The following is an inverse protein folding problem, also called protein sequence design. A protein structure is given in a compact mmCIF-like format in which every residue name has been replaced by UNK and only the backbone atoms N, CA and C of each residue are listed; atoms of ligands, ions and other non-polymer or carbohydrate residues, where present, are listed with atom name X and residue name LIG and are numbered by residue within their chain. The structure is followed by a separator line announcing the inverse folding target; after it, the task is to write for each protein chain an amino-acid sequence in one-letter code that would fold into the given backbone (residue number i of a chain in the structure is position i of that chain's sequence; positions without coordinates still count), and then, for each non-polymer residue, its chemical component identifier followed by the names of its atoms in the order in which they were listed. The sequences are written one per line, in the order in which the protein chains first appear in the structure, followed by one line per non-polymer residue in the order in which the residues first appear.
data_IF_098924203679
#
_entry.id   IF_098924203679
#
_cell.length_a   1.000
_cell.length_b   1.000
_cell.length_c   1.000
_cell.angle_alpha   90.00
_cell.angle_beta   90.00
_cell.angle_gamma   90.00
#
_symmetry.space_group_name_H-M   'P 1'
#
loop_
_entity.id
_entity.type
_entity.pdbx_description
1 polymer ?
#
# COMPACT_ATOMS: atom_id res chain seq x y z
N UNK A 1 16.61 22.30 15.77
CA UNK A 1 16.74 21.90 15.08
C UNK A 1 15.45 21.05 14.65
N UNK A 2 14.61 20.78 15.55
CA UNK A 2 13.55 19.65 15.12
C UNK A 2 12.07 20.29 14.36
N UNK A 3 12.66 21.65 13.15
CA UNK A 3 11.78 22.41 12.26
C UNK A 3 11.07 21.65 11.59
N UNK A 4 11.78 20.66 11.12
CA UNK A 4 11.15 19.52 10.01
C UNK A 4 9.79 18.23 10.67
N UNK A 5 10.00 17.72 11.84
CA UNK A 5 9.17 16.81 12.72
C UNK A 5 8.30 17.64 13.10
N UNK A 6 8.29 19.00 14.04
CA UNK A 6 7.44 19.83 14.00
C UNK A 6 6.68 20.16 13.24
N UNK A 7 7.13 20.63 11.75
CA UNK A 7 5.78 21.16 10.87
C UNK A 7 5.17 19.89 10.12
N UNK A 8 5.84 18.57 10.44
CA UNK A 8 5.40 17.76 10.11
C UNK A 8 3.97 17.06 10.99
N UNK A 9 4.42 17.36 12.41
CA UNK A 9 3.30 17.01 13.50
C UNK A 9 2.15 18.24 13.25
N UNK A 10 2.79 19.35 13.20
CA UNK A 10 1.99 20.32 12.85
C UNK A 10 0.57 20.31 12.09
N UNK A 11 1.26 19.78 10.78
CA UNK A 11 0.88 19.20 9.71
C UNK A 11 -0.39 18.40 9.27
N UNK A 12 -0.24 17.21 10.13
CA UNK A 12 -1.04 16.13 10.54
C UNK A 12 -2.01 16.69 11.80
N UNK A 13 -2.09 17.12 12.51
CA UNK A 13 -2.63 18.12 13.54
C UNK A 13 -3.50 18.78 13.18
N UNK A 14 -3.53 19.82 11.90
CA UNK A 14 -3.92 20.26 11.72
C UNK A 14 -5.11 19.65 10.60
N UNK A 15 -4.51 18.91 9.74
CA UNK A 15 -5.96 18.40 8.40
C UNK A 15 -6.39 17.62 10.06
N UNK A 16 -6.27 17.10 11.19
CA UNK A 16 -7.26 16.57 11.91
C UNK A 16 -8.44 17.69 12.82
N UNK A 17 -7.57 18.99 12.93
CA UNK A 17 -8.51 20.00 13.44
C UNK A 17 -9.43 20.27 12.44
N UNK A 18 -9.13 20.53 10.96
CA UNK A 18 -9.89 21.14 10.45
C UNK A 18 -11.30 19.92 9.63
N UNK A 19 -10.83 18.41 9.96
CA UNK A 19 -11.68 17.54 9.76
C UNK A 19 -12.87 17.86 11.29
N UNK A 20 -12.31 18.45 11.98
CA UNK A 20 -13.04 18.81 13.10
C UNK A 20 -14.20 19.31 13.10
N UNK A 21 -14.06 20.80 12.24
CA UNK A 21 -14.67 21.34 11.81
C UNK A 21 -15.89 21.10 10.72
N UNK A 22 -15.66 19.95 10.41
CA UNK A 22 -17.03 19.45 8.99
C UNK A 22 -17.06 18.00 9.97
N UNK A 23 -17.59 17.76 11.30
CA UNK A 23 -17.66 16.32 11.46
C UNK A 23 -18.69 15.60 11.18
N UNK A 24 -20.24 16.56 10.50
CA UNK A 24 -20.61 15.84 9.78
C UNK A 24 -20.56 14.51 8.75
N UNK A 25 -19.64 14.87 8.16
CA UNK A 25 -18.80 14.48 6.82
C UNK A 25 -18.49 12.90 7.52
N UNK A 26 -17.63 13.02 8.76
CA UNK A 26 -16.94 11.68 9.10
C UNK A 26 -18.11 10.97 10.11
N UNK A 27 -19.49 11.30 10.81
CA UNK A 27 -20.04 10.82 11.47
C UNK A 27 -20.99 9.80 11.08
N UNK A 28 -21.51 8.66 11.72
CA UNK A 28 -22.20 7.96 11.42
C UNK A 28 -23.41 8.49 11.02
N UNK A 29 -23.93 8.91 12.10
CA UNK A 29 -25.33 9.55 12.00
C UNK A 29 -25.19 11.35 11.73
N UNK A 30 -25.13 11.91 10.67
CA UNK A 30 -25.06 13.20 10.52
C UNK A 30 -26.24 14.21 11.18
N UNK A 31 -25.73 15.18 12.06
CA UNK A 31 -26.74 16.08 12.45
C UNK A 31 -26.85 15.73 13.83
N UNK A 32 -26.62 14.25 14.34
CA UNK A 32 -26.72 13.69 15.93
C UNK A 32 -25.42 13.53 16.55
N UNK A 33 -24.47 12.96 16.07
CA UNK A 33 -22.95 12.63 16.39
C UNK A 33 -22.18 13.62 15.96
N UNK A 34 -21.22 13.66 17.53
CA UNK A 34 -20.27 15.08 17.55
C UNK A 34 -21.61 16.72 17.55
N UNK A 35 -22.56 16.47 17.86
CA UNK A 35 -23.04 17.88 17.70
C UNK A 35 -23.22 18.64 19.14
N UNK A 36 -22.65 17.69 20.01
CA UNK A 36 -22.74 18.20 21.45
C UNK A 36 -21.03 18.69 21.67
N UNK A 37 -21.09 19.70 22.40
CA UNK A 37 -19.64 19.93 23.53
C UNK A 37 -19.29 18.87 24.24
N UNK A 38 -18.84 17.86 24.19
CA UNK A 38 -18.21 17.08 25.04
C UNK A 38 -16.59 16.29 25.07
N UNK A 39 -15.99 16.23 26.28
CA UNK A 39 -14.37 15.78 26.07
C UNK A 39 -14.14 14.81 25.15
N UNK A 40 -15.15 14.25 24.41
CA UNK A 40 -14.58 13.23 23.32
C UNK A 40 -15.27 13.88 22.06
N UNK A 41 -14.28 14.84 21.42
CA UNK A 41 -14.58 15.44 20.06
C UNK A 41 -14.20 14.47 19.44
N UNK A 42 -14.53 14.62 17.95
CA UNK A 42 -13.61 14.43 16.57
C UNK A 42 -12.19 14.07 16.75
N UNK A 43 -12.19 15.43 16.63
CA UNK A 43 -9.96 15.55 16.79
C UNK A 43 -9.54 14.99 17.86
N UNK A 44 -10.50 14.51 18.70
CA UNK A 44 -9.68 13.96 20.16
C UNK A 44 -9.40 12.79 19.71
N UNK A 45 -10.69 11.82 19.34
CA UNK A 45 -10.84 10.70 19.32
C UNK A 45 -9.55 10.43 18.13
N UNK A 46 -9.67 10.85 16.70
CA UNK A 46 -8.63 10.94 15.64
C UNK A 46 -6.69 10.66 16.28
N UNK A 47 -7.06 11.47 17.32
CA UNK A 47 -5.47 11.70 17.99
C UNK A 47 -5.51 10.67 18.90
N UNK A 48 -5.89 10.36 19.64
CA UNK A 48 -5.74 9.58 20.32
C UNK A 48 -6.37 8.15 19.48
N UNK A 49 -6.72 7.72 18.68
CA UNK A 49 -6.48 6.41 17.84
C UNK A 49 -5.09 6.10 17.79
N UNK A 50 -4.74 7.44 17.15
CA UNK A 50 -3.05 7.57 16.29
C UNK A 50 -2.58 7.20 17.46
N UNK A 51 -2.43 8.09 18.24
CA UNK A 51 -1.21 7.89 19.84
C UNK A 51 -1.50 6.68 20.66
N UNK A 52 -2.67 6.17 20.85
CA UNK A 52 -2.62 4.74 21.53
C UNK A 52 -1.89 3.80 21.24
N UNK A 53 -0.78 3.41 21.87
CA UNK A 53 0.13 2.15 21.95
C UNK A 53 -0.38 0.91 22.27
N UNK A 54 -0.63 -0.02 21.61
CA UNK A 54 -0.56 -1.41 22.76
C UNK A 54 -1.28 -1.72 23.79
N UNK A 55 -1.23 -0.58 24.67
CA UNK A 55 -1.65 -0.58 26.15
C UNK A 55 -3.24 -0.65 26.31
N UNK A 56 -3.79 -0.43 27.28
CA UNK A 56 -5.47 -0.86 27.43
C UNK A 56 -5.79 0.84 27.09
N UNK A 57 -7.02 1.17 26.40
CA UNK A 57 -7.80 2.28 26.04
C UNK A 57 -7.31 2.92 27.35
N UNK A 58 -7.98 2.62 28.28
CA UNK A 58 -7.57 3.53 29.74
C UNK A 58 -6.95 4.11 30.16
N UNK A 59 -5.64 3.24 30.02
CA UNK A 59 -4.50 3.78 30.42
C UNK A 59 -3.64 5.06 29.38
N UNK A 60 -3.92 4.99 28.23
CA UNK A 60 -4.02 5.60 27.22
C UNK A 60 -5.09 7.03 27.06
N UNK A 61 -6.59 6.73 27.68
CA UNK A 61 -7.03 8.23 28.30
C UNK A 61 -6.33 8.86 29.53
N UNK A 62 -6.05 8.01 30.39
CA UNK A 62 -5.56 8.96 31.44
C UNK A 62 -3.80 9.57 31.19
N UNK A 63 -3.26 9.00 30.44
CA UNK A 63 -2.21 10.13 29.40
C UNK A 63 -2.86 10.88 29.19
N UNK A 64 -3.73 11.00 27.50
CA UNK A 64 -3.96 12.57 27.25
C UNK A 64 -4.74 13.35 28.19
N UNK A 65 -5.60 12.84 29.48
CA UNK A 65 -6.10 13.36 30.11
C UNK A 65 -5.69 14.08 31.39
N UNK A 66 -3.91 13.52 31.57
CA UNK A 66 -3.18 14.28 32.77
C UNK A 66 -3.69 13.49 33.98
N UNK A 67 -4.26 12.32 34.28
CA UNK A 67 -4.81 11.70 34.86
C UNK A 67 -5.84 12.55 36.10
N UNK A 68 -6.60 13.12 35.23
CA UNK A 68 -7.92 13.64 35.57
C UNK A 68 -8.76 12.72 36.22
N UNK A 69 -9.94 13.37 37.49
CA UNK A 69 -10.83 12.43 37.92
C UNK A 69 -11.66 12.56 37.15
N UNK A 70 -12.04 13.39 35.88
CA UNK A 70 -13.18 13.47 35.23
C UNK A 70 -12.90 13.17 33.97
N UNK A 71 -11.67 11.82 33.59
CA UNK A 71 -11.43 11.21 32.53
C UNK A 71 -12.31 10.61 32.22
N UNK A 72 -12.89 10.75 30.35
CA UNK A 72 -13.78 9.62 30.11
C UNK A 72 -13.39 8.21 30.09
N UNK A 73 -14.23 7.61 30.77
CA UNK A 73 -14.46 5.85 31.30
C UNK A 73 -14.05 5.24 29.46
N UNK A 74 -12.62 4.07 29.71
CA UNK A 74 -12.66 3.58 28.29
C UNK A 74 -14.11 2.80 27.30
N UNK A 75 -15.36 2.51 28.17
CA UNK A 75 -16.50 2.50 27.65
C UNK A 75 -17.17 3.74 26.73
N UNK A 76 -16.79 4.57 26.91
CA UNK A 76 -17.30 6.22 26.91
C UNK A 76 -16.76 6.05 25.44
N UNK A 77 -15.22 6.03 25.64
CA UNK A 77 -14.45 6.41 24.33
C UNK A 77 -14.97 5.09 23.35
N UNK A 78 -15.10 3.87 23.81
CA UNK A 78 -15.67 3.17 22.63
C UNK A 78 -16.60 3.51 21.88
N UNK A 79 -17.70 3.77 22.48
CA UNK A 79 -19.22 3.95 22.27
C UNK A 79 -19.07 5.70 21.39
N UNK A 80 -18.27 6.43 21.38
CA UNK A 80 -17.93 7.56 20.70
C UNK A 80 -17.28 7.09 19.88
N UNK A 81 -16.11 6.50 19.49
CA UNK A 81 -15.54 6.10 18.54
C UNK A 81 -16.60 5.33 17.69
N UNK A 82 -17.05 4.33 17.78
CA UNK A 82 -18.20 3.80 16.74
C UNK A 82 -19.20 4.41 16.21
N UNK A 83 -18.90 6.28 16.66
CA UNK A 83 -19.75 7.29 15.82
C UNK A 83 -19.34 8.00 14.51
N UNK A 84 -17.21 7.26 14.72
CA UNK A 84 -16.42 7.80 13.65
C UNK A 84 -16.53 7.19 12.61
N UNK A 85 -16.87 7.33 11.28
CA UNK A 85 -16.40 6.57 10.47
C UNK A 85 -15.54 6.13 9.89
N UNK A 86 -14.68 4.78 9.63
CA UNK A 86 -13.32 4.67 8.83
C UNK A 86 -13.06 5.63 7.98
N UNK A 87 -13.53 6.41 7.01
CA UNK A 87 -13.06 7.12 6.04
C UNK A 87 -12.49 8.41 6.72
N UNK A 88 -12.62 8.56 7.37
CA UNK A 88 -11.97 9.73 8.18
C UNK A 88 -10.23 9.87 8.30
N UNK A 89 -10.19 8.04 8.38
CA UNK A 89 -9.05 8.04 8.59
C UNK A 89 -8.19 7.73 7.48
N UNK A 90 -8.90 7.25 6.20
CA UNK A 90 -8.59 7.13 5.14
C UNK A 90 -8.32 8.15 4.42
N UNK A 91 -9.33 9.13 4.51
CA UNK A 91 -9.23 10.56 3.88
C UNK A 91 -7.60 11.16 4.45
N UNK A 92 -7.33 11.15 5.72
CA UNK A 92 -6.60 11.42 6.37
C UNK A 92 -5.13 10.84 6.09
N UNK A 93 -5.21 9.62 6.26
CA UNK A 93 -3.84 9.04 5.48
C UNK A 93 -3.56 9.71 4.39
N UNK A 94 -4.67 9.96 3.03
CA UNK A 94 -4.43 10.45 1.86
C UNK A 94 -3.89 11.81 1.75
N UNK A 95 -4.26 12.59 2.48
CA UNK A 95 -4.25 14.10 2.41
C UNK A 95 -2.71 14.41 3.15
N UNK A 96 -2.45 13.37 4.26
CA UNK A 96 -1.31 13.43 5.30
C UNK A 96 0.02 13.29 4.68
N UNK A 97 0.05 12.15 3.49
CA UNK A 97 0.84 11.39 2.23
C UNK A 97 1.08 12.47 1.18
N UNK A 98 0.02 13.20 0.42
CA UNK A 98 -0.13 13.92 -0.15
C UNK A 98 0.46 15.30 0.41
N UNK A 99 0.68 15.11 1.47
CA UNK A 99 1.37 16.54 2.11
C UNK A 99 2.92 16.46 2.14
N UNK A 100 3.10 14.79 2.11
CA UNK A 100 4.70 14.96 2.29
C UNK A 100 5.63 15.42 1.16
N UNK A 101 7.07 15.54 1.00
CA UNK A 101 7.52 15.92 -0.25
C UNK A 101 8.48 15.02 -0.44
N UNK A 102 8.15 13.81 -1.26
CA UNK A 102 9.81 12.98 -0.76
C UNK A 102 10.53 13.30 -2.18
N UNK A 103 11.78 13.26 -1.73
CA UNK A 103 12.58 13.75 -3.31
C UNK A 103 13.37 12.87 -3.91
N UNK A 104 13.22 11.52 -3.39
CA UNK A 104 14.44 10.71 -3.42
C UNK A 104 13.38 9.64 -4.92
N UNK A 105 14.68 9.52 -5.97
CA UNK A 105 14.07 8.87 -7.21
C UNK A 105 14.96 8.15 -7.85
N UNK A 106 14.23 6.89 -8.82
CA UNK A 106 15.07 6.15 -8.83
C UNK A 106 14.93 6.35 -11.10
N UNK A 107 16.16 6.87 -11.00
CA UNK A 107 16.33 7.18 -12.76
C UNK A 107 15.22 8.17 -13.52
N UNK A 108 14.74 9.01 -12.00
CA UNK A 108 13.61 10.28 -12.59
C UNK A 108 12.70 9.32 -12.49
N UNK A 109 12.03 8.13 -12.41
CA UNK A 109 11.20 7.75 -11.26
C UNK A 109 10.49 7.66 -9.61
N UNK A 110 9.53 7.78 -9.63
CA UNK A 110 9.07 7.07 -8.74
C UNK A 110 8.58 5.42 -8.52
N UNK A 111 9.38 5.16 -7.73
CA UNK A 111 9.94 3.61 -7.80
C UNK A 111 9.19 2.99 -6.86
N UNK A 112 8.16 2.57 -7.07
CA UNK A 112 7.11 1.97 -6.49
C UNK A 112 6.75 0.70 -6.29
N UNK A 113 6.58 -0.35 -5.21
CA UNK A 113 6.36 -1.48 -5.26
C UNK A 113 4.36 -1.71 -4.81
N UNK A 114 4.30 -2.85 -5.32
CA UNK A 114 2.97 -3.25 -4.96
C UNK A 114 3.13 -4.74 -4.62
N UNK A 115 2.29 -5.15 -3.58
CA UNK A 115 1.87 -6.43 -2.88
C UNK A 115 0.74 -6.11 -1.68
N UNK A 116 0.38 -7.44 -1.45
CA UNK A 116 -0.77 -7.85 -0.75
C UNK A 116 -0.36 -8.25 0.34
N UNK A 117 -0.90 -8.32 1.57
CA UNK A 117 -0.66 -8.69 3.00
C UNK A 117 -1.98 -9.07 3.44
N UNK A 118 -2.64 -10.25 4.29
CA UNK A 118 -3.29 -10.52 5.22
C UNK A 118 -3.46 -9.96 6.56
N UNK A 119 -4.41 -9.47 7.28
CA UNK A 119 -4.83 -9.32 8.62
C UNK A 119 -5.36 -10.03 9.43
N UNK A 120 -4.80 -11.17 10.49
CA UNK A 120 -6.26 -11.70 11.09
C UNK A 120 -6.67 -10.47 12.38
N UNK A 121 -7.83 -11.06 12.37
CA UNK A 121 -9.02 -10.06 13.53
C UNK A 121 -9.84 -11.13 14.44
N UNK A 122 -9.80 -10.68 15.57
CA UNK A 122 -10.62 -11.45 16.53
C UNK A 122 -12.26 -11.40 15.55
N UNK A 123 -12.36 -13.07 15.97
CA UNK A 123 -13.81 -13.41 15.87
C UNK A 123 -14.89 -12.94 15.87
N UNK A 124 -15.71 -12.31 14.92
CA UNK A 124 -17.01 -11.74 14.81
C UNK A 124 -17.84 -12.07 13.63
N UNK A 125 -18.26 -13.10 13.76
CA UNK A 125 -19.47 -13.89 12.70
C UNK A 125 -20.45 -13.29 11.92
N UNK A 126 -20.61 -11.87 12.60
CA UNK A 126 -21.62 -10.73 11.88
C UNK A 126 -21.22 -10.01 10.51
N UNK A 127 -19.79 -10.39 10.56
CA UNK A 127 -19.15 -10.12 9.58
C UNK A 127 -19.08 -10.66 8.43
N UNK A 128 -19.81 -11.83 7.72
CA UNK A 128 -19.54 -12.73 6.72
C UNK A 128 -18.59 -12.23 6.01
N UNK A 129 -18.73 -11.21 5.33
CA UNK A 129 -17.41 -11.31 4.06
C UNK A 129 -16.16 -11.06 4.25
N UNK A 130 -15.49 -10.97 5.76
CA UNK A 130 -14.23 -11.48 6.09
C UNK A 130 -14.21 -12.41 7.43
N UNK A 131 -15.11 -13.24 7.73
CA UNK A 131 -15.04 -14.60 8.64
C UNK A 131 -15.00 -15.77 8.26
N UNK A 132 -14.17 -16.20 8.55
CA UNK A 132 -13.42 -17.70 8.48
C UNK A 132 -13.54 -18.76 9.50
N UNK A 133 -14.95 -19.37 9.06
CA UNK A 133 -15.38 -20.93 10.08
C UNK A 133 -14.22 -21.14 10.68
N UNK A 134 -14.34 -21.20 12.17
CA UNK A 134 -12.85 -22.80 12.64
C UNK A 134 -13.13 -23.82 12.35
N UNK A 135 -12.57 -24.59 12.73
CA UNK A 135 -12.47 -26.05 13.26
C UNK A 135 -12.92 -26.56 14.48
N UNK A 136 -12.85 -27.61 14.90
CA UNK A 136 -13.40 -28.31 15.79
C UNK A 136 -12.52 -27.65 16.83
N UNK A 137 -11.00 -27.20 16.42
CA UNK A 137 -10.08 -27.37 17.67
C UNK A 137 -9.60 -25.58 17.33
N UNK A 138 -9.92 -25.41 16.30
CA UNK A 138 -9.91 -23.96 16.71
C UNK A 138 -11.20 -23.00 16.27
N UNK A 139 -11.25 -21.83 16.96
CA UNK A 139 -12.07 -20.74 17.03
C UNK A 139 -12.35 -19.72 15.42
N UNK A 140 -13.43 -19.79 14.91
CA UNK A 140 -13.63 -18.63 13.92
C UNK A 140 -12.84 -17.14 13.94
N UNK A 141 -12.30 -16.91 12.74
CA UNK A 141 -11.52 -15.59 12.96
C UNK A 141 -11.92 -14.37 11.65
N UNK A 142 -11.54 -13.16 11.76
CA UNK A 142 -12.15 -12.66 10.85
C UNK A 142 -10.47 -12.45 9.64
N UNK A 143 -10.30 -12.12 8.40
CA UNK A 143 -9.61 -11.42 7.39
C UNK A 143 -9.84 -10.72 6.74
N UNK A 144 -8.49 -9.99 7.01
CA UNK A 144 -8.93 -8.50 6.49
C UNK A 144 -7.49 -8.57 4.94
N UNK A 145 -7.76 -8.24 3.76
CA UNK A 145 -6.45 -8.02 2.71
C UNK A 145 -6.13 -6.36 2.18
N UNK A 146 -4.62 -6.53 2.67
CA UNK A 146 -4.69 -5.02 2.78
C UNK A 146 -3.79 -5.42 1.27
N UNK A 147 -4.53 -4.52 0.18
CA UNK A 147 -3.12 -4.02 -0.65
C UNK A 147 -3.01 -2.43 -0.84
N UNK A 148 -1.50 -2.68 -1.18
CA UNK A 148 -0.51 -1.28 -0.93
C UNK A 148 0.35 -0.98 -2.26
N UNK A 149 0.52 0.49 -2.22
CA UNK A 149 1.62 0.67 -3.51
C UNK A 149 2.37 1.27 -2.26
N UNK A 150 3.84 0.84 -2.36
CA UNK A 150 5.03 1.46 -1.60
C UNK A 150 6.27 2.10 -2.37
N UNK A 151 6.42 3.70 -1.44
CA UNK A 151 7.57 4.16 -2.12
C UNK A 151 8.99 3.69 -2.21
N UNK A 152 9.84 3.21 -2.75
CA UNK A 152 10.80 1.78 -2.56
C UNK A 152 11.99 3.08 -2.36
N UNK A 153 12.24 4.12 -2.83
CA UNK A 153 13.39 4.81 -2.63
C UNK A 153 12.83 5.94 -1.34
N UNK A 154 11.71 6.43 -0.46
CA UNK A 154 11.34 7.17 0.00
C UNK A 154 10.63 6.36 1.85
N UNK A 155 10.27 4.64 1.29
CA UNK A 155 9.79 4.19 2.57
C UNK A 155 9.06 4.50 2.88
N UNK A 156 8.07 5.13 2.10
CA UNK A 156 6.42 5.41 2.59
C UNK A 156 5.37 4.50 1.60
N UNK A 157 3.98 4.32 2.54
CA UNK A 157 3.22 3.82 1.67
C UNK A 157 2.66 5.18 0.98
N UNK A 158 1.91 4.87 -0.37
CA UNK A 158 1.38 6.47 -1.68
C UNK A 158 0.49 5.89 -1.18
N UNK A 159 -0.37 4.81 -1.60
CA UNK A 159 -1.96 4.30 -1.34
C UNK A 159 -1.95 3.24 -0.72
N UNK A 160 -3.19 2.73 -0.02
CA UNK A 160 -3.55 1.44 0.57
C UNK A 160 -5.25 1.07 -0.40
N UNK A 161 -5.68 0.38 0.19
CA UNK A 161 -6.78 -0.44 -0.47
C UNK A 161 -7.04 -2.01 0.55
N UNK A 162 -8.54 -1.66 1.93
CA UNK A 162 -8.00 -2.76 2.64
C UNK A 162 -9.56 -3.32 1.87
N UNK A 163 -9.63 -4.81 1.56
CA UNK A 163 -10.54 -5.80 1.26
C UNK A 163 -10.70 -6.57 2.11
N UNK A 164 -12.16 -7.20 2.10
CA UNK A 164 -12.50 -8.53 2.83
C UNK A 164 -12.03 -9.57 2.42
N UNK A 165 -11.94 -10.60 3.18
CA UNK A 165 -11.46 -11.97 2.55
C UNK A 165 -12.11 -12.45 1.10
N UNK A 166 -13.51 -12.46 1.47
CA UNK A 166 -14.45 -13.26 0.31
C UNK A 166 -14.54 -12.37 -0.78
N UNK A 167 -13.97 -11.00 -0.41
CA UNK A 167 -14.37 -10.35 -1.54
C UNK A 167 -12.99 -9.39 -2.02
N UNK A 168 -11.69 -9.91 -2.14
CA UNK A 168 -10.68 -9.69 -2.34
C UNK A 168 -10.35 -9.96 -3.82
N UNK A 169 -9.47 -8.90 -3.97
CA UNK A 169 -9.04 -9.41 -5.48
C UNK A 169 -8.23 -8.32 -6.05
N UNK A 170 -6.75 -8.99 -6.10
CA UNK A 170 -5.69 -8.07 -5.99
C UNK A 170 -5.49 -7.11 -7.51
N UNK A 171 -5.73 -7.78 -8.24
CA UNK A 171 -6.34 -7.24 -9.85
C UNK A 171 -6.81 -5.65 -9.97
N UNK A 172 -7.87 -6.19 -9.39
CA UNK A 172 -9.02 -4.94 -9.16
C UNK A 172 -8.15 -4.07 -8.38
N UNK A 173 -7.73 -4.05 -7.40
CA UNK A 173 -6.76 -3.50 -6.10
C UNK A 173 -5.93 -2.60 -6.67
N UNK A 174 -4.98 -3.47 -7.64
CA UNK A 174 -4.24 -2.44 -8.31
C UNK A 174 -4.84 -1.45 -9.43
N UNK A 175 -5.69 -1.73 -10.26
CA UNK A 175 -6.73 -1.00 -11.05
C UNK A 175 -6.79 0.17 -10.38
N UNK A 176 -7.33 -0.01 -9.45
CA UNK A 176 -8.41 1.26 -8.12
C UNK A 176 -7.61 1.87 -7.84
N UNK A 177 -5.93 1.66 -7.50
CA UNK A 177 -4.91 2.25 -6.85
C UNK A 177 -4.54 3.08 -8.16
N UNK A 178 -3.90 2.42 -9.21
CA UNK A 178 -3.69 3.31 -10.18
C UNK A 178 -4.39 4.06 -10.83
N UNK A 179 -5.90 3.70 -11.40
CA UNK A 179 -6.88 4.86 -11.68
C UNK A 179 -7.02 5.96 -10.72
N UNK A 180 -6.57 6.23 -9.53
CA UNK A 180 -7.11 6.82 -8.36
C UNK A 180 -5.71 7.87 -7.84
N UNK A 181 -4.45 7.81 -8.35
CA UNK A 181 -3.10 7.58 -8.02
C UNK A 181 -3.48 9.42 -8.23
N UNK A 182 -2.25 9.93 -7.83
CA UNK A 182 -2.24 11.65 -8.01
C UNK A 182 -0.97 11.76 -7.96
N UNK A 183 -0.44 10.94 -8.94
CA UNK A 183 1.05 11.19 -8.59
C UNK A 183 1.59 12.08 -10.16
N UNK A 184 2.22 12.91 -9.66
CA UNK A 184 3.03 14.19 -10.83
C UNK A 184 4.35 13.60 -11.45
N UNK A 185 4.93 12.54 -11.11
CA UNK A 185 6.35 11.94 -11.41
C UNK A 185 5.89 10.90 -12.36
N UNK A 186 6.93 10.64 -12.74
CA UNK A 186 6.91 9.14 -13.96
C UNK A 186 7.21 8.60 -12.58
N UNK A 187 6.28 7.20 -12.96
CA UNK A 187 6.46 6.44 -12.23
C UNK A 187 6.63 4.54 -12.66
N UNK A 188 7.43 4.43 -12.03
CA UNK A 188 7.82 2.70 -12.05
C UNK A 188 7.41 1.79 -11.41
N UNK A 189 6.73 0.62 -11.65
CA UNK A 189 5.95 0.08 -10.78
C UNK A 189 6.64 -1.85 -10.79
N UNK A 190 6.77 -2.29 -9.42
CA UNK A 190 7.69 -3.32 -9.00
C UNK A 190 6.23 -4.24 -8.89
N UNK A 191 6.22 -5.41 -9.58
CA UNK A 191 4.78 -6.15 -8.92
C UNK A 191 5.18 -7.93 -8.99
N UNK A 192 4.85 -8.38 -8.33
CA UNK A 192 4.89 -10.25 -8.36
C UNK A 192 3.96 -10.77 -9.22
N UNK A 193 4.21 -11.83 -9.64
CA UNK A 193 3.55 -13.05 -10.14
C UNK A 193 1.94 -12.84 -9.85
N UNK A 194 1.24 -12.39 -8.94
CA UNK A 194 -0.35 -12.65 -8.73
C UNK A 194 -0.45 -11.25 -9.42
N UNK A 195 0.14 -10.30 -9.70
CA UNK A 195 -0.19 -8.90 -10.80
C UNK A 195 0.07 -9.14 -12.12
N UNK A 196 -0.09 -10.48 -12.28
CA UNK A 196 0.49 -10.81 -13.81
C UNK A 196 -1.11 -10.77 -14.52
N UNK A 197 -1.78 -9.88 -15.06
CA UNK A 197 -3.24 -9.76 -15.58
C UNK A 197 -3.03 -8.53 -16.86
N UNK A 198 -3.59 -9.11 -18.23
CA UNK A 198 -3.69 -7.78 -19.01
C UNK A 198 -4.74 -6.73 -18.67
N UNK A 199 -5.34 -6.66 -18.04
CA UNK A 199 -6.07 -5.32 -17.24
C UNK A 199 -5.25 -4.74 -16.19
N UNK A 200 -4.05 -5.21 -15.58
CA UNK A 200 -3.16 -5.07 -14.93
C UNK A 200 -2.29 -3.90 -15.71
N UNK A 201 -2.04 -4.92 -17.09
CA UNK A 201 -0.74 -3.87 -17.95
C UNK A 201 -1.65 -2.69 -18.66
N UNK A 202 -3.37 -2.87 -18.96
CA UNK A 202 -3.47 -2.32 -19.81
C UNK A 202 -4.14 -0.64 -19.02
N UNK A 203 -4.23 -0.47 -17.70
CA UNK A 203 -4.45 0.50 -16.56
C UNK A 203 -3.10 1.07 -16.23
N UNK A 204 -2.00 0.04 -16.57
CA UNK A 204 -0.42 0.94 -16.19
C UNK A 204 -0.37 1.79 -17.82
N UNK A 205 -0.28 0.92 -19.26
CA UNK A 205 -0.10 1.92 -19.81
C UNK A 205 -1.39 3.28 -20.25
N UNK A 206 -1.86 3.71 -19.70
CA UNK A 206 -3.31 4.12 -19.86
C UNK A 206 -2.52 5.69 -18.86
N UNK A 207 -1.85 4.89 -17.86
CA UNK A 207 -1.54 5.95 -16.75
C UNK A 207 -0.30 6.71 -17.17
N UNK A 208 0.48 5.87 -18.15
CA UNK A 208 2.02 6.41 -18.73
C UNK A 208 2.96 5.48 -17.85
N UNK A 209 2.69 4.92 -16.72
CA UNK A 209 3.30 4.24 -16.22
C UNK A 209 4.14 3.21 -16.36
N UNK A 210 5.47 3.01 -16.14
CA UNK A 210 6.58 1.84 -16.09
C UNK A 210 6.27 0.86 -15.49
N UNK A 211 6.56 -0.35 -15.88
CA UNK A 211 6.23 -1.44 -15.04
C UNK A 211 7.15 -2.79 -15.08
N UNK A 212 7.60 -3.68 -14.05
CA UNK A 212 8.18 -4.54 -14.08
C UNK A 212 7.82 -5.66 -13.18
N UNK A 213 6.62 -6.88 -13.68
CA UNK A 213 5.68 -7.85 -13.52
C UNK A 213 7.10 -9.43 -14.01
N UNK A 214 6.82 -10.07 -12.42
CA UNK A 214 7.18 -11.41 -12.75
C UNK A 214 5.62 -11.85 -13.24
N UNK A 215 6.21 -12.82 -13.99
CA UNK A 215 4.98 -13.53 -15.18
C UNK A 215 5.35 -14.75 -14.11
N UNK A 216 4.14 -15.96 -13.97
CA UNK A 216 4.03 -17.44 -14.01
C UNK A 216 5.16 -18.25 -14.96
N UNK A 217 5.28 -19.14 -13.86
CA UNK A 217 5.78 -20.36 -14.60
C UNK A 217 4.92 -21.07 -15.37
N UNK A 218 4.49 -21.00 -16.61
CA UNK A 218 3.63 -21.59 -17.42
C UNK A 218 4.76 -21.95 -18.45
N UNK A 219 4.35 -23.40 -19.64
CA UNK A 219 4.50 -23.94 -20.43
C UNK A 219 5.48 -22.79 -21.28
N UNK A 220 6.69 -23.76 -20.80
CA UNK A 220 8.21 -22.73 -21.25
C UNK A 220 8.24 -22.13 -22.69
N UNK A 221 7.26 -22.37 -23.33
CA UNK A 221 7.61 -22.11 -25.12
C UNK A 221 6.20 -21.28 -25.15
N UNK A 222 5.23 -20.76 -24.75
CA UNK A 222 3.83 -19.98 -24.95
C UNK A 222 3.44 -18.73 -23.67
N UNK A 223 3.55 -17.68 -24.44
CA UNK A 223 3.25 -16.61 -22.88
C UNK A 223 2.43 -15.64 -23.83
N UNK A 224 0.99 -15.20 -23.64
CA UNK A 224 0.57 -14.13 -24.11
C UNK A 224 0.31 -13.81 -25.61
N UNK A 225 0.23 -15.42 -26.30
CA UNK A 225 0.37 -15.30 -27.70
C UNK A 225 1.31 -14.97 -28.63
N UNK A 226 2.33 -15.60 -27.56
CA UNK A 226 3.66 -15.22 -28.11
C UNK A 226 4.74 -16.33 -27.56
N UNK A 227 4.98 -17.59 -29.26
CA UNK A 227 6.69 -18.29 -28.83
C UNK A 227 7.53 -17.41 -28.17
N UNK A 228 7.43 -18.75 -26.89
CA UNK A 228 9.02 -17.58 -26.11
C UNK A 228 10.17 -18.80 -26.50
N UNK A 229 11.40 -18.15 -26.51
CA UNK A 229 13.04 -18.76 -27.02
C UNK A 229 12.79 -19.84 -25.83
N UNK A 230 13.15 -21.18 -26.43
CA UNK A 230 13.56 -22.70 -25.45
C UNK A 230 15.05 -22.28 -24.91
N UNK A 231 15.65 -21.00 -24.50
CA UNK A 231 16.87 -20.28 -23.89
C UNK A 231 16.85 -20.43 -22.40
N UNK A 232 17.51 -20.76 -21.80
CA UNK A 232 17.39 -19.88 -19.52
C UNK A 232 17.92 -18.98 -19.95
N UNK A 233 18.25 -17.65 -20.54
CA UNK A 233 18.00 -16.55 -20.75
C UNK A 233 17.96 -15.83 -22.32
N UNK A 234 16.81 -14.85 -22.38
CA UNK A 234 16.70 -14.20 -22.97
C UNK A 234 15.77 -12.89 -22.57
N UNK A 235 16.06 -12.10 -24.25
CA UNK A 235 15.25 -10.31 -23.83
C UNK A 235 14.86 -10.44 -25.69
N UNK A 236 13.35 -10.21 -25.24
CA UNK A 236 12.84 -10.22 -26.21
C UNK A 236 11.50 -9.38 -26.28
N UNK A 237 11.26 -8.28 -27.36
CA UNK A 237 10.56 -7.34 -27.68
C UNK A 237 8.78 -8.00 -28.41
N UNK A 238 7.89 -7.97 -27.53
CA UNK A 238 6.73 -8.48 -28.14
C UNK A 238 5.68 -7.87 -28.16
N UNK A 239 5.25 -7.90 -29.49
CA UNK A 239 3.61 -6.99 -29.41
C UNK A 239 2.69 -8.06 -29.44
N UNK A 240 1.32 -7.65 -28.13
CA UNK A 240 0.48 -8.45 -28.14
C UNK A 240 -0.69 -7.96 -28.24
N UNK A 241 -1.53 -8.53 -29.06
CA UNK A 241 -3.13 -7.88 -29.58
C UNK A 241 -4.18 -8.55 -28.80
N UNK A 242 -4.69 -8.07 -27.92
CA UNK A 242 -5.66 -8.93 -27.36
C UNK A 242 -7.53 -8.59 -28.27
N UNK A 243 -8.73 -9.52 -27.92
CA UNK A 243 -9.81 -9.36 -28.90
C UNK A 243 -10.84 -10.50 -27.85
N UNK A 244 -11.99 -10.30 -27.69
CA UNK A 244 -13.21 -11.20 -27.36
C UNK A 244 -13.61 -11.85 -28.05
N UNK A 245 -13.07 -12.07 -29.45
CA UNK A 245 -13.93 -13.26 -30.40
C UNK A 245 -13.01 -14.03 -31.01
N UNK A 246 -13.16 -15.39 -31.31
CA UNK A 246 -12.37 -16.62 -31.96
C UNK A 246 -11.56 -15.51 -33.42
N UNK A 247 -10.66 -16.42 -33.52
CA UNK A 247 -9.83 -15.74 -35.11
C UNK A 247 -10.96 -16.40 -36.14
N UNK A 248 -11.25 -16.79 -35.90
CA UNK A 248 -12.92 -17.72 -36.94
C UNK A 248 -13.83 -16.37 -36.87
N UNK A 249 -14.39 -16.15 -36.28
CA UNK A 249 -15.40 -14.78 -35.53
C UNK A 249 -15.23 -13.37 -36.59
N UNK A 250 -14.17 -13.09 -36.17
CA UNK A 250 -13.21 -11.85 -35.95
C UNK A 250 -13.25 -12.07 -38.25
N UNK A 251 -12.38 -13.14 -38.60
CA UNK A 251 -12.73 -13.35 -39.95
C UNK A 251 -13.97 -13.61 -41.09
N UNK A 252 -15.09 -13.73 -40.07
CA UNK A 252 -16.16 -13.77 -40.84
C UNK A 252 -17.07 -12.32 -40.71
N UNK A 253 -15.96 -11.30 -39.36
CA UNK A 253 -16.42 -10.35 -39.60
C UNK A 253 -15.41 -9.57 -40.92
N UNK A 254 -14.84 -9.72 -41.54
CA UNK A 254 -13.97 -9.06 -42.48
C UNK A 254 -12.34 -8.66 -41.43
N UNK A 255 -12.77 -9.16 -40.31
CA UNK A 255 -11.25 -8.40 -39.38
C UNK A 255 -10.59 -9.62 -39.78
N UNK A 256 -9.45 -9.35 -39.89
CA UNK A 256 -7.79 -9.89 -39.93
C UNK A 256 -7.01 -9.78 -38.95
N UNK A 257 -6.36 -10.61 -38.10
CA UNK A 257 -5.74 -10.42 -37.06
C UNK A 257 -4.29 -11.09 -36.90
N UNK A 258 -3.52 -10.49 -35.80
CA UNK A 258 -1.80 -10.89 -36.49
C UNK A 258 -1.91 -12.11 -35.67
N UNK A 259 -0.80 -13.31 -35.55
CA UNK A 259 -0.39 -13.87 -35.28
C UNK A 259 -0.21 -14.14 -33.79
N UNK A 260 0.31 -12.83 -33.27
CA UNK A 260 0.40 -12.73 -31.93
C UNK A 260 -1.18 -12.42 -31.05
N UNK A 261 -2.08 -12.57 -31.37
CA UNK A 261 -3.34 -12.55 -31.16
C UNK A 261 -3.83 -13.76 -30.36
N UNK A 262 -4.28 -13.14 -28.81
CA UNK A 262 -4.75 -13.65 -27.71
C UNK A 262 -6.12 -13.46 -27.46
N UNK A 263 -6.94 -14.31 -27.07
CA UNK A 263 -8.40 -14.15 -27.24
C UNK A 263 -8.50 -13.98 -25.57
N UNK A 264 -9.12 -13.04 -25.53
CA UNK A 264 -9.87 -12.78 -24.25
C UNK A 264 -10.51 -13.45 -23.57
N UNK A 265 -10.97 -14.77 -22.98
CA UNK A 265 -12.08 -15.23 -22.19
C UNK A 265 -13.11 -14.58 -21.63
N UNK A 266 -14.18 -14.65 -21.55
CA UNK A 266 -15.74 -14.01 -21.54
C UNK A 266 -15.55 -13.52 -19.71
N UNK A 267 -14.97 -14.71 -19.04
CA UNK A 267 -14.54 -14.51 -17.79
C UNK A 267 -13.37 -13.81 -17.45
N UNK A 268 -12.54 -13.40 -18.10
CA UNK A 268 -10.98 -12.39 -18.20
C UNK A 268 -11.82 -11.09 -17.63
N UNK A 269 -11.65 -10.93 -16.57
CA UNK A 269 -12.14 -9.06 -16.65
C UNK A 269 -11.19 -8.18 -17.43
N UNK A 270 -11.62 -7.44 -18.38
CA UNK A 270 -10.32 -6.47 -19.05
C UNK A 270 -11.83 -5.06 -19.50
N UNK A 271 -11.37 -4.29 -19.00
CA UNK A 271 -12.50 -2.90 -18.94
C UNK A 271 -12.09 -2.15 -20.45
N UNK A 272 -10.69 -2.43 -21.42
CA UNK A 272 -11.14 -1.92 -22.45
C UNK A 272 -11.39 -2.47 -23.73
N UNK A 273 -12.16 -3.52 -23.45
CA UNK A 273 -12.77 -4.39 -24.37
C UNK A 273 -14.32 -5.18 -23.78
N UNK A 274 -15.22 -4.52 -24.01
CA UNK A 274 -16.52 -4.87 -23.89
C UNK A 274 -16.27 -6.45 -24.34
N UNK A 275 -17.35 -7.11 -23.39
CA UNK A 275 -17.62 -8.81 -23.61
C UNK A 275 -18.45 -9.05 -25.29
N UNK A 276 -17.98 -9.16 -26.20
CA UNK A 276 -18.47 -9.66 -27.86
C UNK A 276 -18.07 -8.42 -28.63
N UNK A 277 -17.10 -7.45 -28.31
CA UNK A 277 -16.62 -6.10 -29.37
C UNK A 277 -15.71 -6.97 -30.29
N UNK A 278 -15.92 -6.18 -31.53
CA UNK A 278 -14.61 -6.91 -32.46
C UNK A 278 -13.72 -5.87 -32.61
N UNK A 279 -13.21 -4.43 -31.53
CA UNK A 279 -12.56 -4.36 -31.44
C UNK A 279 -11.14 -4.98 -30.80
N UNK A 280 -9.77 -4.58 -31.78
CA UNK A 280 -8.83 -4.97 -30.62
C UNK A 280 -7.88 -4.25 -29.89
N UNK A 281 -7.24 -3.99 -28.57
CA UNK A 281 -6.82 -4.20 -27.84
C UNK A 281 -4.96 -4.17 -27.76
N UNK A 282 -4.10 -3.25 -28.53
CA UNK A 282 -2.84 -3.90 -28.62
C UNK A 282 -1.96 -3.02 -27.95
N UNK A 283 -0.82 -3.72 -27.49
CA UNK A 283 0.30 -3.45 -26.38
C UNK A 283 1.63 -4.00 -26.87
N UNK A 284 2.36 -3.07 -26.51
CA UNK A 284 4.12 -3.66 -27.39
C UNK A 284 4.82 -3.96 -25.61
N UNK A 285 5.14 -4.95 -24.99
CA UNK A 285 6.31 -5.51 -24.03
C UNK A 285 7.43 -5.65 -24.23
N UNK A 286 8.30 -6.14 -23.78
CA UNK A 286 9.46 -6.81 -23.60
C UNK A 286 9.49 -7.79 -22.05
N UNK A 287 9.84 -8.92 -23.09
CA UNK A 287 9.67 -10.46 -22.08
C UNK A 287 11.39 -11.12 -21.82
N UNK A 288 11.89 -10.88 -20.21
CA UNK A 288 13.36 -11.22 -20.01
C UNK A 288 13.05 -12.60 -19.09
N UNK A 289 13.97 -13.35 -19.22
CA UNK A 289 14.26 -14.39 -18.90
C UNK A 289 15.88 -14.22 -18.21
N UNK A 290 16.14 -14.73 -16.99
CA UNK A 290 17.43 -14.94 -16.59
C UNK A 290 17.21 -16.08 -15.21
N UNK A 291 18.47 -16.42 -15.23
CA UNK A 291 19.08 -17.20 -14.15
C UNK A 291 19.15 -16.65 -12.50
N UNK A 292 18.70 -17.19 -11.76
CA UNK A 292 18.88 -16.72 -10.57
C UNK A 292 20.79 -17.88 -9.86
N UNK A 293 21.00 -17.10 -8.82
CA UNK A 293 22.17 -17.76 -8.09
C UNK A 293 22.05 -19.42 -7.62
N UNK A 294 20.50 -19.50 -7.35
CA UNK A 294 19.87 -20.62 -7.01
C UNK A 294 19.82 -21.35 -8.42
N UNK A 295 19.74 -21.30 -9.46
CA UNK A 295 19.65 -21.78 -10.52
C UNK A 295 18.16 -22.32 -11.18
N UNK A 296 17.21 -21.57 -10.48
CA UNK A 296 15.79 -20.93 -10.71
C UNK A 296 15.36 -20.10 -11.83
N UNK A 297 14.89 -19.67 -12.82
CA UNK A 297 14.87 -18.79 -14.08
C UNK A 297 14.08 -18.31 -13.49
N UNK A 298 13.72 -16.57 -13.26
CA UNK A 298 12.80 -15.47 -13.44
C UNK A 298 12.39 -15.36 -14.82
N UNK A 299 10.88 -14.91 -15.27
CA UNK A 299 10.64 -14.61 -16.09
C UNK A 299 9.70 -13.52 -15.87
N UNK A 300 10.36 -11.98 -16.07
CA UNK A 300 9.78 -10.53 -16.72
C UNK A 300 8.93 -10.52 -17.53
N UNK A 301 7.89 -9.06 -17.50
CA UNK A 301 7.45 -8.71 -18.73
C UNK A 301 7.72 -7.28 -18.30
N UNK A 302 8.13 -6.15 -18.70
CA UNK A 302 8.19 -4.41 -19.19
C UNK A 302 8.01 -4.26 -19.81
N UNK A 303 7.25 -2.69 -20.16
CA UNK A 303 7.62 -1.81 -21.03
C UNK A 303 8.55 -0.64 -20.91
N UNK A 304 9.13 -0.97 -20.20
CA UNK A 304 11.00 -0.07 -20.00
C UNK A 304 11.71 -0.53 -21.30
N UNK A 305 12.51 0.87 -21.69
CA UNK A 305 13.57 0.49 -22.64
C UNK A 305 14.91 -0.35 -22.42
N UNK A 306 15.21 -0.94 -23.49
CA UNK A 306 16.32 -1.92 -23.62
C UNK A 306 17.74 -1.50 -23.43
N UNK A 307 17.55 0.04 -24.03
CA UNK A 307 18.98 0.87 -23.61
C UNK A 307 19.29 1.63 -22.44
N UNK A 308 18.20 1.82 -21.85
CA UNK A 308 18.16 2.46 -20.37
C UNK A 308 18.33 1.66 -19.65
N UNK A 309 17.98 0.22 -19.69
CA UNK A 309 17.41 -0.76 -18.81
C UNK A 309 17.99 -2.38 -19.10
N UNK A 310 19.29 -2.54 -19.53
CA UNK A 310 19.15 -4.02 -20.16
C UNK A 310 18.96 -4.85 -19.02
N UNK A 311 19.13 -6.40 -19.23
CA UNK A 311 19.20 -7.38 -18.58
C UNK A 311 19.57 -7.03 -17.28
N UNK A 312 20.92 -7.36 -16.73
CA UNK A 312 21.52 -7.47 -15.52
C UNK A 312 20.86 -6.36 -14.58
N UNK A 313 20.35 -4.75 -15.25
CA UNK A 313 19.93 -3.87 -14.67
C UNK A 313 18.50 -4.38 -14.32
N UNK A 314 17.91 -5.12 -14.90
CA UNK A 314 16.03 -5.51 -14.89
C UNK A 314 16.05 -6.26 -13.79
N UNK A 315 17.51 -7.20 -13.41
CA UNK A 315 17.79 -8.27 -12.18
C UNK A 315 17.74 -7.43 -11.18
N UNK A 316 18.65 -6.19 -11.25
CA UNK A 316 18.81 -5.75 -10.14
C UNK A 316 17.93 -4.96 -9.37
N UNK A 317 16.92 -4.71 -10.17
CA UNK A 317 16.03 -3.64 -9.63
C UNK A 317 14.69 -4.59 -9.37
N UNK A 318 14.62 -5.54 -9.79
CA UNK A 318 13.66 -6.09 -9.70
C UNK A 318 13.31 -6.88 -8.27
N UNK A 319 15.45 -7.60 -7.78
CA UNK A 319 15.30 -7.56 -6.44
C UNK A 319 15.02 -6.45 -5.59
N UNK A 320 14.54 -5.11 -6.00
CA UNK A 320 14.28 -4.46 -4.86
C UNK A 320 12.72 -4.55 -4.29
N UNK A 321 11.84 -5.10 -5.11
CA UNK A 321 10.28 -4.88 -5.04
C UNK A 321 10.35 -6.00 -3.15
N UNK A 322 11.26 -6.81 -2.82
CA UNK A 322 11.20 -7.30 -1.24
C UNK A 322 11.19 -6.08 -0.56
N UNK A 323 11.53 -4.64 -0.99
CA UNK A 323 11.62 -3.79 0.05
C UNK A 323 10.11 -3.79 0.90
N UNK A 324 9.12 -4.06 0.23
CA UNK A 324 7.44 -4.03 0.38
C UNK A 324 7.10 -4.72 1.21
N UNK A 325 7.87 -6.05 0.87
CA UNK A 325 7.42 -7.32 1.91
C UNK A 325 8.08 -7.03 3.34
N UNK A 326 9.36 -6.32 3.52
CA UNK A 326 10.13 -5.78 4.79
C UNK A 326 9.48 -4.74 5.28
N UNK A 327 9.02 -3.91 4.62
CA UNK A 327 7.87 -2.68 5.09
C UNK A 327 6.51 -3.40 5.76
N UNK A 328 5.81 -4.37 5.14
CA UNK A 328 4.71 -4.96 5.92
C UNK A 328 5.27 -5.91 6.56
N UNK A 329 6.74 -6.15 7.00
CA UNK A 329 7.14 -6.69 8.87
C UNK A 329 7.04 -5.46 9.24
N UNK A 330 7.59 -4.80 9.30
CA UNK A 330 7.73 -2.86 10.19
C UNK A 330 6.19 -2.87 10.23
N UNK A 331 5.21 -2.55 9.22
CA UNK A 331 4.38 -2.31 9.89
C UNK A 331 3.38 -3.39 10.63
N UNK A 332 3.57 -4.62 10.83
CA UNK A 332 2.70 -5.41 11.67
C UNK A 332 3.37 -5.36 12.97
N UNK A 333 4.62 -6.02 13.06
CA UNK A 333 5.15 -5.45 14.17
C UNK A 333 5.90 -4.77 14.81
N UNK A 334 6.71 -3.85 14.03
CA UNK A 334 6.73 -2.65 14.70
C UNK A 334 5.82 -1.73 14.93
N UNK A 335 5.01 -0.99 13.92
CA UNK A 335 4.02 -0.12 14.32
C UNK A 335 3.00 -0.69 15.04
N UNK A 336 2.91 -2.06 15.01
CA UNK A 336 1.98 -3.19 15.93
C UNK A 336 0.42 -3.27 15.25
N UNK A 337 0.28 -3.35 13.75
CA UNK A 337 -1.08 -3.41 13.10
C UNK A 337 -1.32 -5.28 13.28
N UNK A 338 -0.49 -5.93 13.96
CA UNK A 338 -1.07 -7.27 14.02
C UNK A 338 -1.65 -7.69 15.13
N UNK A 339 -1.97 -6.42 16.20
CA UNK A 339 -2.57 -6.55 17.30
C UNK A 339 -4.02 -5.64 17.42
N UNK A 340 -4.81 -6.11 16.58
CA UNK A 340 -5.82 -5.35 16.59
C UNK A 340 -6.90 -5.37 17.44
N UNK A 341 -7.34 -4.97 18.02
CA UNK A 341 -8.12 -4.62 19.43
C UNK A 341 -9.29 -4.61 19.29
N UNK A 342 -9.96 -4.58 18.07
CA UNK A 342 -11.76 -4.67 17.58
C UNK A 342 -12.17 -5.45 17.13
N UNK A 343 -13.30 -5.73 17.29
CA UNK A 343 -14.06 -6.77 16.59
C UNK A 343 -14.79 -6.24 15.32
N UNK A 344 -15.18 -4.98 15.78
CA UNK A 344 -16.14 -4.62 14.61
C UNK A 344 -15.27 -3.99 13.15
N UNK A 345 -16.45 -4.21 11.93
CA UNK A 345 -15.13 -4.01 10.81
C UNK A 345 -14.83 -2.43 10.76
N UNK A 346 -15.82 -1.60 11.49
CA UNK A 346 -15.69 0.10 11.22
C UNK A 346 -14.00 0.61 12.07
N UNK A 347 -13.95 0.05 13.41
CA UNK A 347 -13.02 -0.01 14.05
C UNK A 347 -11.74 -0.45 13.65
N UNK A 348 -11.60 -1.58 13.35
CA UNK A 348 -10.25 -1.98 12.71
C UNK A 348 -10.06 -1.59 10.97
N UNK A 349 -10.71 -1.08 10.38
CA UNK A 349 -10.32 -0.04 9.71
C UNK A 349 -9.58 1.54 10.33
N UNK A 350 -10.15 1.78 10.95
CA UNK A 350 -9.55 2.80 11.92
C UNK A 350 -8.66 2.65 12.27
N UNK A 351 -7.95 1.39 12.96
CA UNK A 351 -7.16 1.09 13.40
C UNK A 351 -6.02 0.57 11.96
N UNK A 352 -6.37 0.33 11.02
CA UNK A 352 -5.86 0.07 9.99
C UNK A 352 -4.83 1.07 9.05
N UNK A 353 -5.88 1.80 9.03
CA UNK A 353 -5.46 3.50 8.39
C UNK A 353 -4.44 4.49 9.28
N UNK A 354 -4.97 4.27 10.94
CA UNK A 354 -4.12 4.85 12.12
C UNK A 354 -2.53 4.45 11.47
N UNK A 355 -2.46 3.15 11.42
CA UNK A 355 -0.57 2.34 11.94
C UNK A 355 -0.22 3.02 10.29
N UNK A 356 -1.09 2.87 9.31
CA UNK A 356 -0.07 3.28 7.55
C UNK A 356 0.35 5.08 7.74
N UNK A 357 -0.90 5.76 8.88
CA UNK A 357 -0.43 7.25 8.74
C UNK A 357 0.90 6.89 10.17
N UNK A 358 0.77 6.44 11.09
CA UNK A 358 1.95 6.56 12.12
C UNK A 358 3.45 5.81 11.74
N UNK A 359 3.20 4.81 10.43
CA UNK A 359 3.94 4.81 9.85
C UNK A 359 4.83 5.64 8.49
N UNK A 360 3.80 6.05 7.74
CA UNK A 360 4.46 7.26 7.15
C UNK A 360 4.86 8.61 7.42
N UNK A 361 4.07 8.67 9.04
CA UNK A 361 4.82 9.73 9.62
C UNK A 361 6.02 10.04 10.29
N UNK A 362 6.39 8.42 10.86
CA UNK A 362 7.60 7.84 11.41
C UNK A 362 8.44 7.90 10.38
N UNK A 363 8.62 7.20 9.00
CA UNK A 363 9.39 7.54 8.09
C UNK A 363 9.77 8.76 7.69
N UNK A 364 9.05 9.85 7.08
CA UNK A 364 9.35 10.85 6.98
C UNK A 364 10.21 11.86 8.13
N UNK A 365 9.72 11.33 9.46
CA UNK A 365 10.80 11.78 10.00
C UNK A 365 12.41 11.55 9.78
N UNK A 366 13.09 9.94 9.71
CA UNK A 366 13.85 9.41 9.47
C UNK A 366 14.60 10.69 8.01
N UNK A 367 13.72 10.95 7.19
CA UNK A 367 14.33 11.27 6.27
C UNK A 367 15.61 12.58 6.34
N UNK A 368 15.30 13.35 7.31
CA UNK A 368 16.37 14.40 7.86
C UNK A 368 17.60 13.82 8.61
N UNK A 369 17.44 12.68 9.37
CA UNK A 369 18.32 11.73 10.19
C UNK A 369 19.47 11.43 8.70
N UNK A 370 18.92 10.77 7.87
CA UNK A 370 19.66 9.90 7.06
C UNK A 370 20.34 11.05 6.12
N UNK A 371 19.50 12.42 5.64
CA UNK A 371 20.96 13.41 4.94
C UNK A 371 21.81 14.05 5.16
N UNK A 372 22.41 13.73 6.68
CA UNK A 372 23.10 14.37 7.26
C UNK A 372 24.56 13.65 7.44
N UNK A 373 25.05 12.75 7.15
CA UNK A 373 25.87 11.74 7.33
C UNK A 373 27.05 11.56 6.08
N UNK A 374 27.30 12.44 5.76
CA UNK A 374 28.05 12.30 4.15
C UNK A 374 29.53 11.95 4.61
N UNK A 375 30.14 11.30 5.64
CA UNK A 375 31.47 11.36 6.01
C UNK A 375 31.57 10.46 6.77
N UNK A 376 30.77 8.80 7.30
CA UNK A 376 30.97 7.59 7.39
C UNK A 376 31.61 6.44 6.47
N UNK A 377 32.92 5.96 6.96
CA UNK A 377 33.01 4.81 6.24
C UNK A 377 32.28 3.68 5.68
N UNK A 378 31.24 3.52 6.41
CA UNK A 378 30.14 2.60 6.85
C UNK A 378 28.70 3.18 6.39
N UNK A 379 27.98 3.05 5.43
CA UNK A 379 26.41 3.75 5.57
C UNK A 379 25.68 3.17 6.90
N UNK A 380 24.96 3.84 7.24
CA UNK A 380 24.27 3.45 8.12
C UNK A 380 22.38 3.47 7.79
N UNK A 381 22.10 3.63 8.93
CA UNK A 381 20.03 3.81 8.63
C UNK A 381 19.56 3.66 9.97
N UNK A 382 18.58 4.50 10.33
CA UNK A 382 17.83 4.54 11.39
C UNK A 382 17.19 3.23 11.77
N UNK A 383 17.27 3.39 13.16
CA UNK A 383 16.48 2.40 13.42
C UNK A 383 15.38 2.06 13.42
N UNK A 384 14.53 1.84 12.59
CA UNK A 384 12.90 1.89 12.31
C UNK A 384 12.37 2.06 13.73
N UNK A 385 12.09 0.54 14.54
CA UNK A 385 11.51 0.70 15.35
C UNK A 385 11.45 2.32 16.88
N UNK A 386 12.85 2.74 16.85
CA UNK A 386 13.18 4.03 17.86
C UNK A 386 12.44 5.21 17.24
N UNK A 387 12.40 5.21 15.59
CA UNK A 387 11.56 6.30 14.91
C UNK A 387 10.05 6.02 15.05
N UNK A 388 9.84 5.20 15.19
CA UNK A 388 8.05 4.67 15.67
C UNK A 388 7.88 5.10 16.93
N UNK A 389 8.57 4.41 18.28
CA UNK A 389 8.43 4.75 19.57
C UNK A 389 8.63 6.38 19.61
N UNK A 390 9.60 6.78 19.15
CA UNK A 390 9.98 8.22 19.11
C UNK A 390 8.56 9.30 18.66
N UNK A 391 8.39 8.84 17.51
CA UNK A 391 7.24 9.36 16.99
C UNK A 391 5.79 9.29 17.44
N UNK A 392 5.64 8.52 18.20
CA UNK A 392 4.25 8.05 19.07
C UNK A 392 4.61 9.03 20.13
N UNK A 393 6.17 9.25 21.08
CA UNK A 393 6.04 10.07 21.75
C UNK A 393 5.98 11.64 21.77
N UNK A 394 7.01 11.88 20.47
CA UNK A 394 6.53 13.28 19.78
C UNK A 394 4.97 13.69 19.94
N UNK A 395 4.34 13.14 19.16
CA UNK A 395 2.88 13.30 18.61
C UNK A 395 2.50 13.50 19.56
N UNK A 396 2.82 12.98 21.26
CA UNK A 396 1.75 12.95 22.19
C UNK A 396 1.85 14.09 22.71
N UNK A 397 3.14 15.39 22.41
CA UNK A 397 3.59 16.42 22.59
C UNK A 397 4.59 16.56 23.80
N UNK A 398 5.26 15.35 23.90
CA UNK A 398 6.46 15.26 24.38
C UNK A 398 7.52 16.59 23.80
N UNK A 399 8.28 17.12 24.88
CA UNK A 399 9.47 17.45 23.99
C UNK A 399 10.71 16.91 24.20
N UNK A 400 11.00 16.83 22.95
CA UNK A 400 12.13 15.92 22.31
C UNK A 400 12.53 16.08 21.33
N UNK A 401 14.20 16.26 21.27
CA UNK A 401 14.79 16.65 20.13
C UNK A 401 14.95 15.18 19.32
N UNK A 402 13.85 14.79 18.70
CA UNK A 402 13.87 13.62 17.89
C UNK A 402 15.01 13.18 16.79
N UNK A 403 15.71 14.06 16.20
CA UNK A 403 16.43 14.05 15.51
C UNK A 403 18.16 13.41 15.92
N UNK A 404 18.19 14.40 16.96
CA UNK A 404 19.37 14.16 18.43
C UNK A 404 19.36 12.12 18.76
N UNK A 405 18.52 11.92 19.08
CA UNK A 405 17.93 10.97 19.57
C UNK A 405 18.13 9.76 18.35
N UNK A 406 17.47 9.91 17.01
CA UNK A 406 17.60 9.03 15.99
C UNK A 406 18.66 9.10 15.49
N UNK A 407 20.11 10.07 15.54
CA UNK A 407 21.12 9.72 15.62
C UNK A 407 21.92 8.94 16.33
N UNK A 408 22.07 8.99 17.24
CA UNK A 408 22.80 8.49 18.14
C UNK A 408 22.17 6.40 18.42
N UNK A 409 20.94 6.24 17.84
CA UNK A 409 20.57 4.34 17.34
C UNK A 409 20.89 4.37 15.95
N UNK A 410 21.59 4.98 15.18
CA UNK A 410 21.98 4.57 14.05
C UNK A 410 22.87 2.82 13.81
N UNK A 411 21.79 2.06 13.12
CA UNK A 411 22.55 0.61 12.42
C UNK A 411 23.36 0.71 11.31
N UNK A 412 24.05 -0.05 11.23
CA UNK A 412 24.97 -0.49 10.21
C UNK A 412 24.59 -0.88 8.96
N UNK A 413 24.42 -0.74 8.06
CA UNK A 413 24.06 -1.66 6.56
C UNK A 413 24.35 -2.64 6.51
N UNK A 414 23.93 -3.51 6.44
CA UNK A 414 24.63 -5.18 6.30
C UNK A 414 24.82 -5.30 4.82
#
# INVERSE_FOLDING_TARGET
MNRTAERLRETLLSMIRKMGEHPKDYAKNPGRDFTRRRSLTLPILMYLILTMDEKSAWKGLLGYFQNRIDTPSASAFVQQRQKLLPRAFEELFRCFTDSLRPEKTFHGYRLLAVDGSSLKAMSYPEDADSYRPGTELQHGWNLYHINALYDLENGIYTDVLVQKEHTKGEDKALCEMVDRASLSEPVLLLADRGYEAYNNFAHLEQRGWKYLIRLRDRDRTYAYGVTLPDSPEFDIQVCITLGRLTKRQMGQQGISVPESYCRLLPNVPFDFLPPGSTDLYTFSARIVRFKLENGASETLITNLDAEQFPLPALKQLYARRWGIETSFRQLKYTVGLIHLHSKKPELILQQIFSAFILYNFSQAITWEADTTWGHSKYRRHVNFSDAVYLSCQFLRGWSIDIHAFLRRTLLPCR
#
